data_IF_243343034539
#
_entry.id   IF_243343034539
#
_cell.length_a   1.000
_cell.length_b   1.000
_cell.length_c   1.000
_cell.angle_alpha   90.00
_cell.angle_beta   90.00
_cell.angle_gamma   90.00
#
_symmetry.space_group_name_H-M   'P 1'
#
loop_
_entity.id
_entity.type
_entity.pdbx_description
1 polymer ?
#
# COMPACT_ATOMS: atom_id res chain seq x y z
N UNK A 1 4.33 -21.10 33.12
CA UNK A 1 2.93 -21.24 33.63
C UNK A 1 2.50 -19.55 33.14
N UNK A 2 2.18 -18.95 32.36
CA UNK A 2 2.04 -17.57 32.41
C UNK A 2 0.71 -16.78 32.81
N UNK A 3 0.46 -15.99 34.02
CA UNK A 3 -0.76 -16.02 34.22
C UNK A 3 -1.87 -15.21 33.47
N UNK A 4 -2.52 -15.28 33.06
CA UNK A 4 -3.62 -14.51 32.27
C UNK A 4 -4.00 -13.58 32.85
N UNK A 5 -3.28 -12.32 33.25
CA UNK A 5 -3.81 -11.59 33.58
C UNK A 5 -5.11 -10.99 33.84
N UNK A 6 -5.88 -10.57 34.13
CA UNK A 6 -7.82 -10.41 34.39
C UNK A 6 -7.68 -9.37 33.04
N UNK A 7 -8.24 -9.79 32.29
CA UNK A 7 -8.63 -9.37 31.08
C UNK A 7 -10.30 -8.23 31.60
N UNK A 8 -10.18 -7.02 32.04
CA UNK A 8 -11.01 -5.93 32.75
C UNK A 8 -11.73 -6.06 31.15
N UNK A 9 -13.47 -6.34 31.38
CA UNK A 9 -14.02 -6.32 30.42
C UNK A 9 -14.86 -4.92 30.54
N UNK A 10 -13.77 -3.87 30.16
CA UNK A 10 -14.62 -2.38 29.91
C UNK A 10 -15.18 -2.29 29.06
N UNK A 11 -16.04 -2.12 29.24
CA UNK A 11 -17.59 -1.12 28.22
C UNK A 11 -16.75 -0.11 27.00
N UNK A 12 -16.12 -0.97 25.96
CA UNK A 12 -16.09 -0.54 25.02
C UNK A 12 -16.81 0.69 24.08
N UNK A 13 -16.57 1.71 23.88
CA UNK A 13 -17.85 2.56 23.17
C UNK A 13 -18.30 1.53 21.93
N UNK A 14 -19.73 1.67 21.64
CA UNK A 14 -19.85 1.28 20.00
C UNK A 14 -20.05 2.22 18.90
N UNK A 15 -19.15 2.12 17.87
CA UNK A 15 -18.81 3.01 17.61
C UNK A 15 -19.57 2.75 15.74
N UNK A 16 -20.13 3.34 14.91
CA UNK A 16 -20.40 2.99 14.14
C UNK A 16 -19.89 3.65 13.07
N UNK A 17 -20.14 3.11 11.78
CA UNK A 17 -19.54 3.45 10.70
C UNK A 17 -19.58 2.63 9.70
N UNK A 18 -19.76 3.26 8.03
CA UNK A 18 -20.09 1.94 6.95
C UNK A 18 -19.07 0.85 6.84
N UNK A 19 -17.69 1.67 6.64
CA UNK A 19 -16.19 1.24 6.37
C UNK A 19 -15.49 0.90 7.78
N UNK A 20 -15.51 -0.78 8.58
CA UNK A 20 -14.17 -0.65 9.27
C UNK A 20 -12.82 -1.10 8.75
N UNK A 21 -11.75 -0.53 8.76
CA UNK A 21 -10.27 -0.90 8.02
C UNK A 21 -9.64 -1.56 9.56
N UNK A 22 -9.28 -2.65 9.23
CA UNK A 22 -8.19 -3.16 10.53
C UNK A 22 -6.83 -3.16 9.56
N UNK A 23 -6.26 -2.52 10.55
CA UNK A 23 -4.62 -2.04 10.51
C UNK A 23 -4.30 -1.24 9.94
N UNK A 24 -3.21 -0.51 10.06
CA UNK A 24 -2.79 0.97 9.55
C UNK A 24 -1.14 1.09 8.71
N UNK A 25 -1.05 -0.62 8.12
CA UNK A 25 -0.36 -0.66 6.89
C UNK A 25 -0.54 -0.10 5.72
N UNK A 26 0.25 0.38 4.49
CA UNK A 26 -0.20 1.05 3.49
C UNK A 26 -1.27 0.75 2.81
N UNK A 27 -2.06 -0.56 2.21
CA UNK A 27 -3.12 -1.28 2.17
C UNK A 27 -4.47 -0.71 3.13
N UNK A 28 -4.31 -0.73 4.33
CA UNK A 28 -5.24 -0.04 5.32
C UNK A 28 -5.51 1.33 5.20
N UNK A 29 -4.28 1.97 4.93
CA UNK A 29 -4.75 3.69 4.81
C UNK A 29 -5.17 3.89 3.50
N UNK A 30 -4.53 3.04 2.17
CA UNK A 30 -5.10 3.50 0.79
C UNK A 30 -6.43 3.07 1.15
N UNK A 31 -7.14 2.04 1.51
CA UNK A 31 -8.60 1.52 1.58
C UNK A 31 -9.39 2.86 2.85
N UNK A 32 -8.97 3.10 3.52
CA UNK A 32 -9.28 4.38 4.26
C UNK A 32 -9.60 5.77 3.39
N UNK A 33 -8.72 5.88 2.76
CA UNK A 33 -8.90 6.96 2.14
C UNK A 33 -9.41 6.81 0.74
N UNK A 34 -9.13 5.87 0.50
CA UNK A 34 -10.42 5.85 -0.70
C UNK A 34 -11.93 5.50 -0.81
N UNK A 35 -12.49 4.73 0.43
CA UNK A 35 -13.15 4.86 1.02
C UNK A 35 -13.89 6.20 1.43
N UNK A 36 -13.56 7.17 2.30
CA UNK A 36 -13.36 8.40 2.76
C UNK A 36 -13.86 9.08 1.44
N UNK A 37 -13.26 8.85 0.35
CA UNK A 37 -13.17 10.04 -0.76
C UNK A 37 -14.32 9.47 -1.12
N UNK A 38 -15.15 8.74 -1.39
CA UNK A 38 -16.22 7.69 -1.61
C UNK A 38 -17.22 7.80 -0.94
N UNK A 39 -17.06 9.14 0.10
CA UNK A 39 -18.25 9.64 1.24
C UNK A 39 -18.51 8.88 2.28
N UNK A 40 -17.67 7.36 2.11
CA UNK A 40 -18.00 6.43 3.25
C UNK A 40 -17.88 7.17 4.90
N UNK A 41 -18.40 7.33 5.95
CA UNK A 41 -17.42 6.97 7.28
C UNK A 41 -16.96 5.88 7.34
N UNK A 42 -15.84 5.96 7.96
CA UNK A 42 -14.44 5.47 7.66
C UNK A 42 -13.80 5.27 9.11
N UNK A 43 -13.73 4.27 10.05
CA UNK A 43 -13.37 3.91 11.30
C UNK A 43 -11.57 3.13 10.89
N UNK A 44 -10.59 3.38 11.34
CA UNK A 44 -9.50 2.44 10.94
C UNK A 44 -8.64 2.30 12.12
N UNK A 45 -8.45 0.87 12.95
CA UNK A 45 -8.46 0.40 13.56
C UNK A 45 -6.61 0.01 13.40
N UNK A 46 -5.92 0.15 14.49
CA UNK A 46 -4.46 -0.54 14.46
C UNK A 46 -4.36 -0.96 15.67
N UNK A 47 -3.59 -2.09 16.19
CA UNK A 47 -3.34 -2.91 17.18
C UNK A 47 -2.08 -1.94 17.74
N UNK A 48 -1.32 -1.91 16.71
CA UNK A 48 0.03 -1.21 17.59
C UNK A 48 -0.12 0.01 17.90
N UNK A 49 0.99 0.33 18.84
CA UNK A 49 1.03 1.66 19.48
C UNK A 49 1.06 2.60 18.65
N UNK A 50 0.84 3.90 18.43
CA UNK A 50 0.91 5.14 18.06
C UNK A 50 2.37 4.91 17.16
N UNK A 51 3.60 4.85 18.17
CA UNK A 51 4.80 4.68 17.65
C UNK A 51 5.49 3.73 16.43
N UNK A 52 4.78 2.46 16.77
CA UNK A 52 4.75 1.28 16.23
C UNK A 52 4.10 1.06 15.09
N UNK A 53 3.19 1.89 14.85
CA UNK A 53 1.83 1.32 13.16
C UNK A 53 2.76 1.81 12.27
N UNK A 54 1.75 1.01 11.11
CA UNK A 54 2.40 1.03 9.76
C UNK A 54 2.73 0.12 9.42
N UNK A 55 2.60 -1.20 10.54
CA UNK A 55 3.11 -2.45 10.01
C UNK A 55 4.69 -2.39 9.44
N UNK A 56 4.82 -3.46 8.52
CA UNK A 56 5.58 -3.97 7.34
C UNK A 56 5.88 -2.47 6.42
N UNK A 57 4.79 -2.16 6.04
CA UNK A 57 5.07 -0.88 5.55
C UNK A 57 6.13 0.32 5.59
N UNK A 58 5.93 -0.09 7.36
CA UNK A 58 6.90 1.42 8.04
C UNK A 58 8.57 1.43 7.58
N UNK A 59 8.80 -0.14 7.58
CA UNK A 59 10.50 -0.35 6.86
C UNK A 59 10.57 -0.99 6.23
N UNK A 60 9.66 -0.74 4.97
CA UNK A 60 9.90 -0.82 3.59
C UNK A 60 10.85 0.72 2.97
N UNK A 61 11.23 0.23 1.77
CA UNK A 61 12.47 1.01 1.34
C UNK A 61 11.17 1.89 0.21
N UNK A 62 9.97 2.25 0.34
CA UNK A 62 9.60 2.93 -0.61
C UNK A 62 9.29 2.66 -1.76
N UNK A 63 9.73 1.20 -1.97
CA UNK A 63 9.80 1.20 -3.92
C UNK A 63 8.50 0.89 -4.53
N UNK A 64 7.70 1.64 -5.59
CA UNK A 64 7.24 1.53 -6.27
C UNK A 64 7.09 1.00 -7.68
N UNK A 65 6.98 -0.20 -8.05
CA UNK A 65 6.83 -0.53 -9.70
C UNK A 65 5.82 -0.43 -10.13
N UNK A 66 5.57 0.33 -11.49
CA UNK A 66 4.42 0.42 -12.39
C UNK A 66 5.15 0.85 -13.46
N UNK A 67 3.94 0.47 -14.77
CA UNK A 67 4.48 0.37 -16.08
C UNK A 67 4.55 2.09 -16.29
N UNK A 68 5.63 1.84 -17.35
CA UNK A 68 5.86 3.87 -17.95
C UNK A 68 6.80 3.55 -18.80
N UNK A 69 6.47 5.00 -19.64
CA UNK A 69 7.20 5.37 -20.80
C UNK A 69 8.70 5.11 -20.25
N UNK A 70 9.70 5.14 -21.05
CA UNK A 70 10.93 5.98 -21.33
C UNK A 70 11.34 7.14 -20.69
N UNK A 71 12.06 7.69 -19.47
CA UNK A 71 12.44 8.87 -18.81
C UNK A 71 13.65 8.85 -18.60
N UNK A 72 14.05 10.14 -18.09
CA UNK A 72 15.30 10.86 -17.70
C UNK A 72 16.20 10.16 -16.67
N UNK A 73 14.96 9.05 -16.06
CA UNK A 73 15.34 8.33 -14.34
C UNK A 73 15.21 6.98 -15.56
N UNK A 74 14.68 6.62 -15.65
CA UNK A 74 14.82 5.13 -16.68
C UNK A 74 14.71 5.22 -18.80
N UNK A 75 15.74 4.92 -19.19
CA UNK A 75 15.70 5.41 -20.34
C UNK A 75 15.34 3.94 -21.18
N UNK A 76 14.33 3.27 -20.55
CA UNK A 76 13.74 2.14 -21.18
C UNK A 76 12.21 1.71 -20.82
N UNK A 77 11.56 1.62 -22.07
CA UNK A 77 9.60 1.54 -21.77
C UNK A 77 9.60 0.44 -20.56
N UNK A 78 8.87 0.27 -19.51
CA UNK A 78 8.59 -0.70 -18.84
C UNK A 78 6.79 -1.10 -19.00
N UNK A 79 6.65 -1.67 -20.27
CA UNK A 79 5.04 -2.13 -20.64
C UNK A 79 4.43 -3.14 -19.27
N UNK A 80 2.75 -2.88 -19.26
CA UNK A 80 2.18 -3.78 -18.70
C UNK A 80 2.42 -5.31 -19.25
N UNK A 81 3.03 -5.24 -20.14
CA UNK A 81 3.33 -6.46 -20.70
C UNK A 81 4.68 -7.17 -19.92
N UNK A 82 5.47 -6.42 -20.13
CA UNK A 82 7.08 -6.25 -18.99
C UNK A 82 5.92 -6.93 -17.60
N UNK A 83 5.69 -5.91 -17.10
CA UNK A 83 5.49 -6.17 -15.60
C UNK A 83 4.43 -7.10 -15.46
N UNK A 84 3.93 -7.87 -15.84
CA UNK A 84 2.83 -8.92 -16.13
C UNK A 84 4.08 -9.90 -16.25
N UNK A 85 4.62 -10.04 -16.97
CA UNK A 85 5.91 -11.10 -17.41
C UNK A 85 6.35 -11.18 -16.24
N UNK A 86 7.04 -10.12 -15.17
CA UNK A 86 7.75 -10.17 -14.13
C UNK A 86 7.42 -10.86 -13.06
N UNK A 87 5.64 -10.69 -12.70
CA UNK A 87 5.41 -11.13 -11.85
C UNK A 87 5.01 -13.03 -11.84
N UNK A 88 4.62 -13.23 -12.79
CA UNK A 88 5.17 -14.81 -13.58
C UNK A 88 6.21 -15.24 -13.41
N UNK A 89 7.26 -14.47 -13.91
CA UNK A 89 8.56 -15.02 -13.77
C UNK A 89 8.94 -15.10 -12.45
N UNK A 90 8.72 -14.31 -11.45
CA UNK A 90 9.69 -13.89 -9.92
C UNK A 90 8.64 -15.24 -9.02
N UNK A 91 7.30 -15.42 -9.28
CA UNK A 91 6.42 -16.26 -9.05
C UNK A 91 6.85 -18.16 -9.19
N UNK A 92 7.17 -18.06 -10.15
CA UNK A 92 7.75 -19.39 -10.81
C UNK A 92 6.08 -19.81 -11.36
N UNK A 93 4.98 -18.90 -11.94
CA UNK A 93 4.04 -19.10 -12.14
C UNK A 93 2.91 -19.56 -11.53
N UNK A 94 2.71 -19.13 -10.21
CA UNK A 94 2.06 -19.54 -9.23
C UNK A 94 1.43 -18.28 -8.65
N UNK A 95 2.03 -17.39 -9.11
CA UNK A 95 1.12 -15.76 -8.60
C UNK A 95 -0.67 -15.76 -9.62
N UNK A 96 -1.61 -15.43 -9.05
CA UNK A 96 -2.73 -15.40 -9.18
C UNK A 96 -3.08 -14.48 -10.87
N UNK A 97 -3.22 -14.94 -12.13
CA UNK A 97 -3.22 -14.37 -13.25
C UNK A 97 -4.28 -13.39 -12.94
N UNK A 98 -5.64 -13.72 -12.43
CA UNK A 98 -6.99 -12.60 -12.13
C UNK A 98 -6.32 -11.02 -11.41
N UNK A 99 -5.73 -11.90 -10.50
CA UNK A 99 -4.92 -10.55 -9.41
C UNK A 99 -4.04 -9.86 -9.83
N UNK A 100 -3.69 -10.27 -10.78
CA UNK A 100 -2.09 -9.83 -11.36
C UNK A 100 -2.34 -8.76 -12.52
N UNK A 101 -3.67 -9.11 -13.08
CA UNK A 101 -4.13 -8.19 -14.32
C UNK A 101 -4.84 -6.82 -13.60
N UNK A 102 -5.33 -7.09 -12.29
CA UNK A 102 -6.17 -5.97 -11.38
C UNK A 102 -4.17 -5.05 -10.92
N UNK A 103 -3.70 -5.56 -10.54
CA UNK A 103 -2.08 -5.34 -10.38
C UNK A 103 -2.08 -3.75 -11.43
N UNK A 104 -2.16 -4.69 -12.38
CA UNK A 104 -1.23 -4.07 -13.88
C UNK A 104 -1.64 -3.37 -14.40
N UNK A 105 -3.37 -3.26 -13.99
CA UNK A 105 -3.97 -1.95 -14.92
C UNK A 105 -3.95 -0.95 -14.26
N UNK A 106 -4.13 -1.04 -12.77
CA UNK A 106 -4.57 0.28 -11.53
C UNK A 106 -2.98 0.12 -11.15
N UNK A 107 -2.03 -0.09 -11.46
CA UNK A 107 -0.12 0.55 -10.89
C UNK A 107 -0.28 1.99 -11.47
N UNK A 108 -0.53 2.14 -12.58
CA UNK A 108 -0.51 3.68 -13.08
C UNK A 108 -1.18 4.73 -12.26
N UNK A 109 -2.62 4.64 -12.20
CA UNK A 109 -3.22 5.42 -11.86
C UNK A 109 -3.22 5.73 -10.72
N UNK A 110 -2.86 4.35 -9.75
CA UNK A 110 -2.61 4.29 -8.15
C UNK A 110 -0.86 5.54 -7.78
N UNK A 111 0.22 5.55 -8.65
CA UNK A 111 0.57 6.05 -8.85
C UNK A 111 0.10 7.70 -8.83
N UNK A 112 -0.09 7.87 -10.22
CA UNK A 112 -0.88 8.96 -10.40
C UNK A 112 -1.93 9.76 -9.05
N UNK A 113 -2.60 8.83 -8.54
CA UNK A 113 -3.50 9.38 -7.23
C UNK A 113 -2.78 9.70 -6.07
N UNK A 114 -1.46 8.50 -5.48
CA UNK A 114 -0.40 9.03 -4.55
C UNK A 114 0.21 10.18 -5.01
N UNK A 115 0.60 10.49 -5.81
CA UNK A 115 1.62 11.90 -6.50
C UNK A 115 0.52 13.14 -6.27
N UNK A 116 -1.07 12.75 -6.61
CA UNK A 116 -1.91 13.78 -6.79
C UNK A 116 -2.25 14.29 -4.67
N UNK A 117 -2.14 13.10 -3.88
CA UNK A 117 -2.20 13.09 -2.25
C UNK A 117 -1.09 13.67 -1.64
N UNK A 118 0.07 14.19 -2.85
CA UNK A 118 0.99 15.07 -1.72
C UNK A 118 2.69 14.31 -1.62
N UNK A 119 2.65 12.95 -1.90
CA UNK A 119 3.19 12.22 -2.39
C UNK A 119 4.70 12.70 -3.26
N UNK A 120 6.09 12.77 -2.75
CA UNK A 120 6.92 13.10 -2.90
C UNK A 120 8.16 12.12 -4.15
N UNK A 121 8.13 12.13 -5.13
CA UNK A 121 8.87 10.94 -5.70
C UNK A 121 10.18 11.66 -6.08
N UNK A 122 11.46 10.24 -5.65
CA UNK A 122 12.63 10.23 -6.03
C UNK A 122 12.69 9.77 -7.43
N UNK A 123 13.86 9.71 -8.07
CA UNK A 123 14.72 9.25 -8.81
C UNK A 123 15.28 7.65 -8.27
N UNK A 124 14.72 6.48 -8.01
CA UNK A 124 14.66 5.34 -7.39
C UNK A 124 16.22 4.60 -8.36
N UNK A 125 17.03 4.02 -7.70
CA UNK A 125 17.74 2.66 -8.36
C UNK A 125 16.55 2.13 -9.19
N UNK A 126 16.82 1.53 -10.12
CA UNK A 126 16.19 1.58 -11.79
C UNK A 126 15.38 0.65 -11.62
N UNK A 127 14.37 1.03 -12.11
CA UNK A 127 12.59 0.68 -11.90
C UNK A 127 11.95 0.83 -10.36
N UNK A 128 12.04 1.95 -10.26
CA UNK A 128 11.54 1.94 -8.86
C UNK A 128 11.14 3.54 -8.62
N UNK A 129 9.95 4.13 -8.57
CA UNK A 129 9.56 5.58 -7.96
C UNK A 129 10.06 4.97 -6.21
N UNK A 130 11.20 5.89 -5.87
CA UNK A 130 11.37 6.13 -4.71
C UNK A 130 11.19 6.89 -3.93
N UNK A 131 11.16 6.94 -2.37
CA UNK A 131 10.76 8.44 -1.92
C UNK A 131 11.82 8.73 -1.08
N UNK A 132 12.44 10.17 -0.92
CA UNK A 132 13.24 11.07 0.18
C UNK A 132 13.38 10.39 1.36
N UNK A 133 13.95 9.35 1.93
CA UNK A 133 14.37 10.46 3.36
C UNK A 133 14.86 11.22 3.75
N UNK A 134 14.30 12.55 4.02
CA UNK A 134 14.92 13.54 4.53
C UNK A 134 15.37 12.96 6.09
N UNK A 135 16.35 13.41 6.10
CA UNK A 135 17.59 12.57 7.43
C UNK A 135 16.61 12.54 9.15
#
# INVERSE_FOLDING_TARGET
>A
MRERSSIVQAELPHLDCDVLVVGSGVSGLCAAISAREQGAEVILIEKAAIEERGGNTKFADAQIRYPHAADEFYPRNYTEDDYRNDFMRISQGRANPELIEVIVRNAADTVEWLTYRGIEWEAGYPHTAGYRRSP
#
